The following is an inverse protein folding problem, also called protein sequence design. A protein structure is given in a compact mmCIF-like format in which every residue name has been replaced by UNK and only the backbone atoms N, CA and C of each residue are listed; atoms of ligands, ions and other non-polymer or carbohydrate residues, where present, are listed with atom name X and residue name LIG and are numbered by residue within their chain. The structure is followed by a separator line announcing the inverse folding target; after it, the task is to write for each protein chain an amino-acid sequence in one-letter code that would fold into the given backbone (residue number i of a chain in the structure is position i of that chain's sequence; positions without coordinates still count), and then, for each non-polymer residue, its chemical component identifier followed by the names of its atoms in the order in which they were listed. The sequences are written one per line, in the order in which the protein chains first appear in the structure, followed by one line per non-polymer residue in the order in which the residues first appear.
data_IF_263876740852
#
_entry.id   IF_263876740852
#
_cell.length_a   1.000
_cell.length_b   1.000
_cell.length_c   1.000
_cell.angle_alpha   90.00
_cell.angle_beta   90.00
_cell.angle_gamma   90.00
#
_symmetry.space_group_name_H-M   'P 1'
#
loop_
_entity.id
_entity.type
_entity.pdbx_description
1 polymer ?
#
# COMPACT_ATOMS: atom_id res chain seq x y z
N UNK A 1 11.64 9.65 4.44
CA UNK A 1 11.68 8.78 4.07
C UNK A 1 10.24 7.70 4.53
N UNK A 2 9.91 7.71 5.55
CA UNK A 2 8.70 7.39 6.03
C UNK A 2 7.18 7.54 4.65
N UNK A 3 7.09 9.11 5.16
CA UNK A 3 6.21 9.47 4.00
C UNK A 3 6.43 8.98 2.92
N UNK A 4 7.99 9.01 2.11
CA UNK A 4 7.95 8.59 0.81
C UNK A 4 7.69 7.22 0.21
N UNK A 5 7.78 6.35 1.13
CA UNK A 5 7.85 5.13 1.34
C UNK A 5 5.72 4.99 1.47
N UNK A 6 5.35 5.34 2.09
CA UNK A 6 3.93 4.94 2.79
C UNK A 6 2.75 6.14 1.39
N UNK A 7 3.28 7.48 0.99
CA UNK A 7 2.75 7.84 -0.65
C UNK A 7 2.98 7.26 -1.81
N UNK A 8 4.51 5.95 -2.11
CA UNK A 8 4.82 5.15 -2.77
C UNK A 8 4.04 4.19 -3.13
N UNK A 9 3.69 3.25 -1.61
CA UNK A 9 2.86 2.64 -1.68
C UNK A 9 1.30 2.78 -1.88
N UNK A 10 1.06 3.88 -1.73
CA UNK A 10 -0.53 4.33 -1.89
C UNK A 10 -0.92 4.58 -2.87
N UNK A 11 0.37 4.82 -4.25
CA UNK A 11 0.19 5.21 -5.25
C UNK A 11 0.19 4.00 -6.19
N UNK A 12 0.71 2.72 -5.70
CA UNK A 12 0.79 1.54 -6.25
C UNK A 12 0.15 0.34 -6.30
N UNK A 13 -0.16 1.01 -5.19
CA UNK A 13 -1.99 0.39 -4.85
C UNK A 13 -3.03 0.81 -5.96
N UNK A 14 -3.25 2.67 -5.51
CA UNK A 14 -4.51 2.83 -6.38
C UNK A 14 -3.97 2.51 -7.57
N UNK A 15 -2.92 2.34 -8.61
CA UNK A 15 -2.53 1.94 -9.76
C UNK A 15 -2.88 0.38 -9.96
N UNK A 16 -2.82 -0.31 -9.08
CA UNK A 16 -2.92 -1.77 -9.18
C UNK A 16 -4.51 -1.65 -9.25
N UNK A 17 -5.08 -0.94 -8.52
CA UNK A 17 -6.80 -1.29 -8.29
C UNK A 17 -7.69 -0.69 -9.85
N UNK A 18 -7.06 0.55 -10.45
CA UNK A 18 -7.24 0.94 -11.52
C UNK A 18 -7.00 -0.01 -12.65
N UNK A 19 -5.89 -0.70 -12.75
CA UNK A 19 -5.48 -1.51 -13.83
C UNK A 19 -6.76 -3.31 -13.90
N UNK A 20 -7.04 -2.90 -12.33
CA UNK A 20 -7.84 -4.56 -12.08
C UNK A 20 -9.58 -3.85 -13.24
N UNK A 21 -9.88 -2.81 -12.27
CA UNK A 21 -11.16 -1.69 -12.68
C UNK A 21 -10.82 -2.14 -14.05
N UNK A 22 -10.11 -1.46 -15.40
CA UNK A 22 -10.10 -1.19 -16.56
C UNK A 22 -10.08 -2.93 -17.38
N UNK A 23 -9.77 -4.00 -16.37
CA UNK A 23 -9.24 -5.53 -17.21
C UNK A 23 -10.43 -6.18 -16.89
N UNK A 24 -11.77 -5.59 -15.89
CA UNK A 24 -13.31 -6.25 -15.08
C UNK A 24 -13.89 -6.43 -16.84
N UNK A 25 -14.10 -5.42 -17.55
CA UNK A 25 -14.89 -5.81 -18.69
C UNK A 25 -14.93 -6.44 -19.81
N UNK A 26 -13.61 -7.18 -19.53
CA UNK A 26 -12.89 -7.92 -20.57
C UNK A 26 -12.83 -9.70 -20.03
N UNK A 27 -13.57 -9.70 -18.83
CA UNK A 27 -13.22 -10.96 -18.19
C UNK A 27 -14.69 -11.55 -18.75
N UNK A 28 -14.58 -12.90 -19.56
CA UNK A 28 -15.72 -13.92 -19.86
C UNK A 28 -16.59 -13.93 -18.95
N UNK A 29 -16.05 -14.54 -17.55
CA UNK A 29 -16.59 -15.37 -16.79
C UNK A 29 -16.20 -14.77 -15.15
N UNK A 30 -18.04 -13.99 -14.75
CA UNK A 30 -17.95 -13.78 -13.55
C UNK A 30 -18.31 -14.20 -12.23
N UNK A 31 -18.84 -15.69 -12.65
CA UNK A 31 -19.60 -16.31 -11.45
C UNK A 31 -18.89 -17.09 -11.00
N UNK A 32 -17.83 -17.69 -11.04
CA UNK A 32 -16.97 -18.66 -11.12
C UNK A 32 -16.04 -18.55 -9.50
N UNK A 33 -16.09 -18.99 -8.66
CA UNK A 33 -14.96 -19.07 -7.37
C UNK A 33 -13.23 -19.61 -8.31
N UNK A 34 -12.55 -18.61 -7.91
CA UNK A 34 -12.51 -18.01 -6.52
C UNK A 34 -12.07 -16.51 -6.89
N UNK A 35 -13.37 -15.90 -6.66
CA UNK A 35 -13.67 -14.27 -6.66
C UNK A 35 -12.56 -13.61 -7.47
N UNK A 36 -13.29 -13.35 -8.69
CA UNK A 36 -13.13 -12.19 -9.57
C UNK A 36 -11.82 -11.45 -9.01
N UNK A 37 -11.75 -10.35 -8.13
CA UNK A 37 -9.97 -9.82 -7.91
C UNK A 37 -9.19 -10.60 -8.22
N UNK A 38 -8.73 -11.89 -7.24
CA UNK A 38 -7.70 -12.64 -7.57
C UNK A 38 -7.89 -13.51 -9.03
N UNK A 39 -8.65 -13.49 -9.46
CA UNK A 39 -8.43 -13.96 -10.79
C UNK A 39 -7.88 -12.86 -11.74
N UNK A 40 -8.39 -11.68 -11.80
CA UNK A 40 -7.92 -10.63 -12.39
C UNK A 40 -6.43 -10.28 -11.88
N UNK A 41 -5.94 -10.20 -10.62
CA UNK A 41 -4.55 -9.81 -10.56
C UNK A 41 -3.30 -10.78 -11.01
N UNK A 42 -3.99 -11.92 -10.96
CA UNK A 42 -3.27 -13.49 -11.58
C UNK A 42 -3.13 -13.19 -13.31
N UNK A 43 -4.07 -12.30 -13.82
CA UNK A 43 -4.33 -12.70 -15.34
C UNK A 43 -3.51 -11.55 -15.77
N UNK A 44 -3.69 -10.48 -15.33
CA UNK A 44 -2.87 -9.22 -15.59
C UNK A 44 -1.46 -9.31 -15.05
N UNK A 45 -1.18 -10.01 -13.96
CA UNK A 45 0.61 -10.11 -13.34
C UNK A 45 0.84 -9.19 -12.37
N UNK A 46 -0.62 -8.29 -11.91
CA UNK A 46 -0.18 -7.48 -10.96
C UNK A 46 -0.12 -7.84 -9.29
N UNK A 47 -0.19 -9.66 -8.92
CA UNK A 47 0.26 -9.56 -7.65
C UNK A 47 0.97 -9.07 -6.89
N UNK A 48 2.42 -9.48 -7.79
CA UNK A 48 4.10 -9.12 -6.86
C UNK A 48 3.66 -6.97 -6.78
N UNK A 49 3.11 -6.25 -7.84
CA UNK A 49 2.75 -5.05 -7.07
C UNK A 49 1.75 -5.25 -6.50
N UNK A 50 0.82 -5.50 -5.95
CA UNK A 50 -0.16 -5.44 -5.14
C UNK A 50 0.73 -6.01 -4.10
N UNK A 51 1.38 -6.97 -3.36
CA UNK A 51 1.70 -7.29 -2.00
C UNK A 51 2.97 -6.27 -1.92
N UNK A 52 3.70 -6.28 -2.70
CA UNK A 52 4.93 -4.85 -2.93
C UNK A 52 4.11 -3.21 -2.50
N UNK A 53 3.19 -3.34 -2.78
CA UNK A 53 2.54 -1.92 -1.71
C UNK A 53 1.83 -1.79 -1.06
N UNK A 54 1.67 -2.74 -0.39
CA UNK A 54 0.76 -3.45 1.19
C UNK A 54 2.72 -3.21 1.86
N UNK A 55 3.33 -3.53 1.55
CA UNK A 55 4.67 -3.65 2.06
C UNK A 55 4.91 -1.84 2.61
N UNK A 56 5.22 -1.41 1.49
CA UNK A 56 5.20 -0.29 1.07
C UNK A 56 4.65 0.91 1.94
N UNK A 57 3.07 1.00 1.99
CA UNK A 57 2.29 1.20 3.19
C UNK A 57 2.54 0.97 4.42
N UNK A 58 2.66 -0.60 4.89
CA UNK A 58 2.80 -0.22 6.06
C UNK A 58 4.09 -0.12 6.88
N UNK A 59 5.14 -0.43 6.16
CA UNK A 59 6.73 0.02 6.84
C UNK A 59 6.60 1.58 6.49
N UNK A 60 5.81 1.91 5.55
CA UNK A 60 6.40 3.91 5.32
C UNK A 60 5.18 4.22 6.83
N UNK A 61 4.42 3.60 7.21
CA UNK A 61 3.20 3.70 8.11
C UNK A 61 4.19 3.33 9.69
N UNK A 62 4.57 2.35 9.75
CA UNK A 62 5.27 2.56 11.00
C UNK A 62 6.50 3.51 11.38
N UNK A 63 7.21 3.76 9.68
CA UNK A 63 8.54 5.03 9.92
C UNK A 63 7.46 6.22 10.52
N UNK A 64 6.58 6.34 10.04
CA UNK A 64 5.62 7.98 10.07
C UNK A 64 5.63 7.64 11.74
N UNK A 65 4.70 6.53 12.28
CA UNK A 65 4.54 6.49 13.52
C UNK A 65 5.26 6.68 14.59
N UNK A 66 6.63 6.06 14.15
CA UNK A 66 8.03 5.69 15.22
C UNK A 66 8.69 7.02 15.65
N UNK A 67 8.46 8.24 13.81
CA UNK A 67 8.94 9.24 13.97
C UNK A 67 7.98 10.39 14.95
N UNK A 68 6.76 10.38 14.58
CA UNK A 68 5.92 11.37 15.98
C UNK A 68 6.14 11.00 17.07
N UNK A 69 6.09 9.72 17.24
CA UNK A 69 6.15 9.19 18.81
C UNK A 69 7.66 9.54 19.09
N UNK A 70 8.86 9.09 18.35
CA UNK A 70 9.93 9.88 18.85
C UNK A 70 9.74 11.92 19.71
N UNK A 71 9.38 12.06 18.12
CA UNK A 71 9.78 13.96 18.62
C UNK A 71 8.65 14.14 19.82
N UNK A 72 7.49 13.39 20.50
CA UNK A 72 6.54 13.92 21.49
C UNK A 72 6.99 13.50 22.48
N UNK A 73 7.99 12.35 22.32
CA UNK A 73 8.83 11.68 23.63
C UNK A 73 10.08 12.80 23.96
N UNK A 74 10.32 13.02 23.38
CA UNK A 74 11.54 13.93 23.43
C UNK A 74 11.05 15.47 24.11
N UNK A 75 10.46 15.50 23.52
CA UNK A 75 9.38 16.77 23.91
C UNK A 75 8.85 16.83 25.39
N UNK A 76 8.28 15.75 25.58
CA UNK A 76 8.40 15.28 27.35
C UNK A 76 8.96 15.34 28.09
N UNK A 77 9.85 14.70 27.36
CA UNK A 77 11.53 14.13 28.67
C UNK A 77 12.03 15.89 28.70
N UNK A 78 11.74 16.75 27.82
CA UNK A 78 12.27 18.19 27.90
C UNK A 78 13.89 18.53 27.11
N UNK A 79 14.19 17.42 26.35
CA UNK A 79 15.31 17.03 25.96
C UNK A 79 15.53 18.14 24.88
N UNK A 80 15.70 19.73 24.75
CA UNK A 80 15.88 20.39 24.14
C UNK A 80 16.90 20.29 23.09
N UNK A 81 16.95 19.45 21.56
CA UNK A 81 18.10 19.35 20.77
C UNK A 81 18.66 20.97 20.49
N UNK A 82 19.88 20.74 21.45
CA UNK A 82 20.78 22.30 21.32
C UNK A 82 21.95 21.52 20.03
#
# INVERSE_FOLDING_TARGET
MGATLFIAGTLLFGIVHIAIANYIPNMHVWSDPPGKFQQARKEIGVNIPYILSIIFMVFGFILLILNEVKLIVNFLIGKNQS
#
